data_IF_367315731907
#
_entry.id   IF_367315731907
#
_cell.length_a   1.000
_cell.length_b   1.000
_cell.length_c   1.000
_cell.angle_alpha   90.00
_cell.angle_beta   90.00
_cell.angle_gamma   90.00
#
_symmetry.space_group_name_H-M   'P 1'
#
loop_
_entity.id
_entity.type
_entity.pdbx_description
1 polymer ?
#
# COMPACT_ATOMS: atom_id res chain seq x y z
N UNK A 1 -43.75 40.82 22.43
CA UNK A 1 -42.59 40.04 23.64
C UNK A 1 -42.07 39.43 22.53
N UNK A 2 -40.59 38.79 22.53
CA UNK A 2 -39.80 38.29 23.55
C UNK A 2 -40.23 37.30 24.01
N UNK A 3 -39.42 35.99 23.49
CA UNK A 3 -37.87 35.90 23.36
C UNK A 3 -37.49 34.53 23.06
N UNK A 4 -36.94 34.19 22.31
CA UNK A 4 -35.26 34.02 22.49
C UNK A 4 -33.87 33.49 21.63
N UNK A 5 -32.89 33.49 21.66
CA UNK A 5 -32.02 32.92 20.72
C UNK A 5 -31.74 31.48 21.38
N UNK A 6 -31.54 30.83 20.41
CA UNK A 6 -30.92 29.66 20.14
C UNK A 6 -29.39 29.86 18.93
N UNK A 7 -28.25 30.70 19.02
CA UNK A 7 -27.07 30.35 18.22
C UNK A 7 -26.36 29.13 17.93
N UNK A 8 -26.33 28.15 17.14
CA UNK A 8 -25.14 27.03 17.52
C UNK A 8 -23.79 27.61 16.59
N UNK A 9 -22.62 27.55 18.15
CA UNK A 9 -21.94 28.19 17.52
C UNK A 9 -20.71 27.30 16.54
N UNK A 10 -20.61 27.53 15.19
CA UNK A 10 -19.50 27.06 14.52
C UNK A 10 -17.68 27.38 15.13
N UNK A 11 -17.32 26.80 15.93
CA UNK A 11 -16.38 26.88 16.87
C UNK A 11 -15.21 26.43 15.64
N UNK A 12 -15.21 28.07 15.07
CA UNK A 12 -14.29 28.02 14.05
C UNK A 12 -12.97 28.18 15.20
N UNK A 13 -12.27 26.69 14.78
CA UNK A 13 -10.87 26.57 15.65
C UNK A 13 -9.79 27.61 14.09
N UNK A 14 -9.53 28.80 14.27
CA UNK A 14 -8.59 29.56 14.34
C UNK A 14 -8.04 28.79 14.99
N UNK A 15 -6.76 27.99 14.42
CA UNK A 15 -4.99 27.96 14.54
C UNK A 15 -4.36 29.35 14.77
N UNK A 16 -4.71 29.43 16.07
CA UNK A 16 -3.81 30.69 16.35
C UNK A 16 -2.34 30.87 16.05
N UNK A 17 -2.01 30.77 15.19
CA UNK A 17 -0.72 30.71 14.53
C UNK A 17 -0.16 32.20 15.17
N UNK A 18 0.04 31.82 16.76
CA UNK A 18 0.88 33.00 16.62
C UNK A 18 2.38 32.78 16.80
N UNK A 19 2.68 33.18 15.69
CA UNK A 19 3.94 33.56 15.34
C UNK A 19 4.43 34.88 16.00
N UNK A 20 5.21 34.82 17.25
CA UNK A 20 5.20 35.39 17.72
C UNK A 20 6.67 36.18 17.66
N UNK A 21 6.05 37.21 16.44
CA UNK A 21 7.95 37.72 15.58
C UNK A 21 8.07 38.68 16.93
N UNK A 22 8.62 38.01 17.24
CA UNK A 22 9.35 39.22 18.91
C UNK A 22 11.02 39.39 18.10
N UNK A 23 11.19 40.66 18.30
CA UNK A 23 12.17 41.09 17.69
C UNK A 23 13.52 41.04 18.93
N UNK A 24 15.00 40.49 18.01
CA UNK A 24 16.00 40.29 18.79
C UNK A 24 16.73 41.52 19.50
N UNK A 25 16.68 42.77 19.10
CA UNK A 25 17.07 43.65 19.37
C UNK A 25 18.29 44.31 20.76
N UNK A 26 17.59 43.53 21.21
CA UNK A 26 18.37 43.78 22.98
C UNK A 26 19.18 43.17 24.04
N UNK A 27 19.48 42.16 23.30
CA UNK A 27 19.98 40.85 23.87
C UNK A 27 21.41 40.29 24.19
N UNK A 28 22.48 41.25 23.56
CA UNK A 28 23.85 41.33 23.49
C UNK A 28 24.37 42.05 24.77
N UNK A 29 24.22 42.55 26.10
CA UNK A 29 25.03 42.96 26.65
C UNK A 29 25.74 42.62 28.01
N UNK A 30 24.32 42.02 28.47
CA UNK A 30 24.83 40.74 29.67
C UNK A 30 24.46 39.02 29.57
N UNK A 31 24.98 38.73 30.59
CA UNK A 31 24.53 37.02 30.83
C UNK A 31 23.63 36.40 30.48
N UNK A 32 22.83 37.31 31.59
CA UNK A 32 21.30 37.07 31.17
C UNK A 32 19.50 37.85 30.58
N UNK A 33 20.35 38.56 29.67
CA UNK A 33 20.11 38.72 28.60
C UNK A 33 20.70 37.50 27.31
N UNK A 34 21.45 37.26 27.20
CA UNK A 34 21.58 35.57 26.47
C UNK A 34 20.72 34.71 27.03
N UNK A 35 20.75 34.24 28.30
CA UNK A 35 20.15 33.11 29.09
C UNK A 35 18.83 33.12 28.75
N UNK A 36 18.06 34.52 28.60
CA UNK A 36 16.73 34.78 28.08
C UNK A 36 16.35 34.39 26.57
N UNK A 37 17.48 34.92 25.29
CA UNK A 37 17.79 34.16 24.47
C UNK A 37 17.65 33.08 23.74
N UNK A 38 18.56 31.87 24.72
CA UNK A 38 18.76 30.92 24.68
C UNK A 38 17.26 29.98 24.94
N UNK A 39 16.50 30.33 25.97
CA UNK A 39 15.43 30.11 26.87
C UNK A 39 14.05 30.21 25.89
N UNK A 40 14.39 31.45 25.51
CA UNK A 40 13.29 31.94 23.99
C UNK A 40 13.18 30.83 23.13
N UNK A 41 14.72 30.66 22.13
CA UNK A 41 15.13 29.74 21.32
C UNK A 41 14.69 28.51 21.37
N UNK A 42 14.84 27.83 22.71
CA UNK A 42 14.47 27.16 23.10
C UNK A 42 12.65 26.57 23.06
N UNK A 43 12.18 27.24 23.64
CA UNK A 43 10.54 27.22 23.52
C UNK A 43 9.92 27.28 22.01
N UNK A 44 10.88 27.97 21.38
CA UNK A 44 10.30 28.06 20.30
C UNK A 44 10.73 26.54 18.89
N UNK A 45 11.89 26.60 19.44
CA UNK A 45 12.34 25.02 18.81
C UNK A 45 11.43 23.99 19.00
N UNK A 46 11.18 23.73 20.50
CA UNK A 46 10.37 22.69 21.36
C UNK A 46 8.63 22.59 20.44
N UNK A 47 8.42 23.75 20.21
CA UNK A 47 7.10 23.85 19.42
C UNK A 47 6.87 23.39 18.03
N UNK A 48 8.42 23.59 17.20
CA UNK A 48 8.05 23.58 15.59
C UNK A 48 7.32 21.99 15.21
N UNK A 49 7.88 20.84 16.22
CA UNK A 49 6.89 19.52 15.50
C UNK A 49 5.60 19.91 15.57
N UNK A 50 5.12 20.47 16.77
CA UNK A 50 3.68 20.62 17.54
C UNK A 50 2.67 21.25 16.17
N UNK A 51 3.58 22.29 15.06
CA UNK A 51 2.38 22.49 14.23
C UNK A 51 2.32 21.93 13.28
N UNK A 52 2.62 20.78 13.12
CA UNK A 52 2.55 19.42 12.42
C UNK A 52 1.72 18.29 13.13
N UNK A 53 2.22 17.86 14.04
CA UNK A 53 1.52 16.95 15.61
C UNK A 53 0.11 17.04 16.03
N UNK A 54 -0.24 18.54 16.35
CA UNK A 54 -1.17 18.70 17.15
C UNK A 54 -2.64 18.33 15.74
N UNK A 55 -2.34 19.27 14.61
CA UNK A 55 -3.54 19.09 13.92
C UNK A 55 -3.60 17.39 13.49
N UNK A 56 -2.71 16.35 13.11
CA UNK A 56 -2.71 15.42 12.88
C UNK A 56 -3.50 14.60 14.22
N UNK A 57 -3.23 14.94 15.23
CA UNK A 57 -3.99 14.05 16.40
C UNK A 57 -5.41 14.16 16.16
N UNK A 58 -6.08 15.17 15.23
CA UNK A 58 -7.18 15.59 15.04
C UNK A 58 -7.65 14.80 13.74
N UNK A 59 -6.75 13.83 13.03
CA UNK A 59 -7.22 13.43 11.97
C UNK A 59 -6.78 14.47 10.89
N UNK A 60 -6.17 15.26 10.76
CA UNK A 60 -5.96 16.52 9.64
C UNK A 60 -4.00 16.76 9.58
N UNK A 61 -3.95 17.02 8.15
CA UNK A 61 -2.43 17.02 8.12
C UNK A 61 -2.18 18.61 8.09
N UNK A 62 -1.10 18.82 8.51
CA UNK A 62 -0.77 20.42 8.25
C UNK A 62 -0.32 20.67 6.70
N UNK A 63 -0.96 21.71 5.79
CA UNK A 63 -0.40 21.92 4.14
C UNK A 63 0.88 22.28 4.76
N UNK A 64 2.25 21.94 3.88
CA UNK A 64 3.79 22.78 3.84
C UNK A 64 3.50 24.41 3.98
N UNK A 65 2.26 25.41 3.07
CA UNK A 65 2.47 26.80 2.73
C UNK A 65 1.94 27.11 4.01
N UNK A 66 1.49 26.13 5.13
CA UNK A 66 1.10 26.88 6.93
C UNK A 66 2.49 27.14 7.30
N UNK A 67 3.50 26.04 7.23
CA UNK A 67 4.15 25.80 7.83
C UNK A 67 5.75 26.21 7.64
N UNK A 68 5.44 26.94 6.39
CA UNK A 68 7.03 27.75 6.24
C UNK A 68 7.48 29.28 6.96
N UNK A 69 6.25 29.88 7.71
CA UNK A 69 6.50 31.03 8.41
C UNK A 69 6.96 30.60 9.95
N UNK A 70 6.92 29.58 10.34
CA UNK A 70 6.78 28.78 11.74
C UNK A 70 8.56 28.10 11.34
N UNK A 71 8.90 27.65 10.33
CA UNK A 71 10.18 27.25 10.41
C UNK A 71 11.09 28.15 9.47
N UNK A 72 11.03 29.14 8.60
CA UNK A 72 11.30 30.77 8.95
C UNK A 72 11.68 31.36 10.11
N UNK A 73 10.72 31.46 10.74
CA UNK A 73 11.03 32.06 12.26
C UNK A 73 11.88 31.23 13.01
N UNK A 74 11.77 30.09 13.34
CA UNK A 74 12.66 28.78 13.77
C UNK A 74 14.19 29.17 13.39
N UNK A 75 13.61 29.06 12.15
CA UNK A 75 15.92 29.48 11.17
C UNK A 75 16.46 30.71 11.87
N UNK A 76 15.81 31.50 11.57
CA UNK A 76 16.38 33.16 11.91
C UNK A 76 16.67 33.15 13.57
N UNK A 77 15.77 32.71 14.40
CA UNK A 77 15.75 33.03 15.72
C UNK A 77 16.74 31.87 16.35
N UNK A 78 17.32 30.62 15.78
CA UNK A 78 18.15 29.56 15.90
C UNK A 78 19.36 30.63 15.83
N UNK A 79 19.69 31.14 14.51
CA UNK A 79 20.91 31.61 13.99
C UNK A 79 21.14 33.03 14.48
N UNK A 80 20.15 33.89 15.02
CA UNK A 80 20.60 34.62 15.92
C UNK A 80 21.12 34.60 17.57
N UNK A 81 20.36 33.56 17.60
CA UNK A 81 20.72 33.49 19.57
C UNK A 81 22.15 32.49 19.61
N UNK A 82 22.51 31.89 18.32
CA UNK A 82 23.60 31.62 18.21
C UNK A 82 25.42 32.60 18.39
N UNK A 83 24.52 33.65 17.24
CA UNK A 83 25.34 34.44 17.43
C UNK A 83 25.53 35.42 18.71
N UNK A 84 24.60 35.61 18.92
CA UNK A 84 24.22 36.05 20.37
C UNK A 84 25.14 35.40 21.48
N UNK A 85 25.41 34.26 21.45
CA UNK A 85 25.70 33.44 22.75
C UNK A 85 27.57 33.38 22.04
N UNK A 86 27.85 32.84 20.76
CA UNK A 86 29.09 33.75 20.82
C UNK A 86 29.83 34.85 20.62
N UNK A 87 29.57 36.19 20.68
CA UNK A 87 29.65 37.27 21.53
C UNK A 87 29.71 37.66 22.47
N UNK A 88 29.10 37.12 23.21
CA UNK A 88 28.59 37.01 24.11
C UNK A 88 29.72 36.97 25.07
N UNK A 89 29.98 37.93 26.72
CA UNK A 89 31.19 37.66 27.63
C UNK A 89 31.19 36.25 28.59
N UNK A 90 30.36 35.29 27.98
CA UNK A 90 30.54 33.93 29.05
C UNK A 90 31.60 33.51 28.75
N UNK A 91 32.57 32.32 29.29
CA UNK A 91 33.14 31.46 29.43
C UNK A 91 32.93 30.52 27.72
N UNK A 92 34.13 30.13 27.57
CA UNK A 92 34.08 29.13 26.42
C UNK A 92 33.59 27.86 26.59
N UNK A 93 33.60 27.02 28.29
CA UNK A 93 32.92 26.21 28.46
C UNK A 93 31.33 26.67 28.46
N UNK A 94 30.69 27.45 29.02
CA UNK A 94 29.58 28.14 28.86
C UNK A 94 28.62 28.26 27.58
N UNK A 95 29.54 28.96 26.48
CA UNK A 95 29.00 29.14 25.22
C UNK A 95 28.98 27.64 24.33
N UNK A 96 29.81 26.76 24.85
CA UNK A 96 29.94 25.65 24.39
C UNK A 96 28.83 24.52 24.79
N UNK A 97 28.16 24.49 25.94
CA UNK A 97 26.71 24.31 26.59
C UNK A 97 25.84 24.96 26.27
N UNK A 98 25.68 26.35 26.12
CA UNK A 98 24.57 26.84 25.52
C UNK A 98 24.39 26.59 23.94
N UNK A 99 25.89 26.75 22.97
CA UNK A 99 25.31 26.21 21.64
C UNK A 99 25.33 24.83 21.24
N UNK A 100 25.97 23.89 22.16
CA UNK A 100 25.16 22.37 22.07
C UNK A 100 23.97 22.02 22.52
N UNK A 101 23.52 22.58 23.33
CA UNK A 101 21.75 22.55 23.69
C UNK A 101 20.98 23.33 22.45
N UNK A 102 21.14 24.31 22.66
CA UNK A 102 20.19 24.92 21.01
C UNK A 102 20.28 24.47 19.83
N UNK A 103 21.49 23.72 19.53
CA UNK A 103 22.07 22.73 18.18
C UNK A 103 21.51 21.64 17.95
N UNK A 104 21.18 20.83 19.50
CA UNK A 104 20.68 19.21 19.47
C UNK A 104 19.23 19.57 18.92
N UNK A 105 18.66 20.46 20.07
CA UNK A 105 17.07 20.57 19.63
C UNK A 105 16.88 21.31 18.77
N UNK A 106 17.48 22.04 17.50
CA UNK A 106 17.44 22.79 16.33
C UNK A 106 17.38 20.98 15.41
N UNK A 107 18.17 20.64 15.93
CA UNK A 107 18.42 19.18 15.15
C UNK A 107 17.62 18.87 14.80
N UNK A 108 16.64 17.70 16.38
CA UNK A 108 15.80 16.94 16.75
C UNK A 108 14.40 17.87 15.98
N UNK A 109 14.02 18.48 15.91
CA UNK A 109 12.88 19.64 15.94
C UNK A 109 12.52 20.22 14.68
N UNK A 110 13.46 20.61 14.07
CA UNK A 110 13.63 21.67 12.79
C UNK A 110 14.37 20.41 11.30
N UNK A 111 15.65 20.37 12.21
CA UNK A 111 16.39 19.83 10.97
C UNK A 111 15.70 18.24 10.58
N UNK A 112 15.70 17.27 11.50
CA UNK A 112 14.90 16.06 12.04
C UNK A 112 13.19 15.99 12.09
N UNK A 113 12.72 17.24 12.32
CA UNK A 113 11.17 17.12 12.44
C UNK A 113 10.24 18.22 11.47
N UNK A 114 10.24 19.58 11.20
CA UNK A 114 9.64 20.16 10.61
C UNK A 114 9.97 20.24 9.25
N UNK A 115 11.40 20.41 9.25
CA UNK A 115 11.81 20.11 7.62
C UNK A 115 10.75 18.86 6.87
N UNK A 116 11.54 17.40 7.23
CA UNK A 116 11.45 16.52 6.32
C UNK A 116 9.59 15.93 6.52
N UNK A 117 9.11 16.45 7.54
CA UNK A 117 7.26 16.61 7.44
C UNK A 117 7.36 17.45 6.11
N UNK A 118 7.66 18.90 5.75
CA UNK A 118 7.29 19.41 4.72
C UNK A 118 7.74 18.85 3.36
N UNK A 119 8.84 18.24 3.57
CA UNK A 119 9.28 17.75 2.45
C UNK A 119 8.61 15.60 1.98
N UNK A 120 7.69 15.63 2.98
CA UNK A 120 6.99 13.93 3.04
C UNK A 120 5.46 15.15 2.27
N UNK A 121 5.53 15.83 2.82
CA UNK A 121 4.01 16.13 2.85
C UNK A 121 3.78 17.20 0.60
N UNK A 122 4.86 17.72 0.59
CA UNK A 122 5.29 18.35 -0.78
C UNK A 122 5.70 16.83 -1.77
N UNK A 123 5.75 15.77 -1.28
CA UNK A 123 6.54 15.03 -2.01
C UNK A 123 5.07 13.88 -2.50
N UNK A 124 4.13 13.70 -1.49
CA UNK A 124 2.74 13.30 -1.69
C UNK A 124 1.94 14.15 -2.69
N UNK A 125 1.90 15.90 -2.22
CA UNK A 125 1.03 16.47 -2.53
C UNK A 125 1.47 16.91 -4.62
N UNK A 126 3.36 16.86 -4.82
CA UNK A 126 3.61 17.31 -5.68
C UNK A 126 4.22 16.18 -6.55
N UNK A 127 4.02 14.51 -6.35
CA UNK A 127 4.42 13.69 -6.80
C UNK A 127 3.86 12.98 -7.03
N UNK A 128 3.15 12.43 -6.33
CA UNK A 128 1.69 11.27 -5.97
C UNK A 128 0.23 11.90 -6.80
N UNK A 129 0.06 12.90 -5.93
CA UNK A 129 -1.47 13.23 -6.42
C UNK A 129 -1.17 13.77 -7.82
N UNK A 130 -0.62 14.42 -8.94
CA UNK A 130 -0.66 14.76 -9.97
C UNK A 130 -0.40 13.76 -10.93
N UNK A 131 -0.04 12.62 -10.24
CA UNK A 131 0.57 11.55 -11.33
C UNK A 131 -0.90 10.69 -11.39
N UNK A 132 -1.09 10.02 -10.31
CA UNK A 132 -2.66 9.98 -9.90
C UNK A 132 -3.58 10.47 -10.68
N UNK A 133 -3.80 12.18 -10.88
CA UNK A 133 -4.45 12.60 -11.58
C UNK A 133 -4.34 12.26 -13.14
N UNK A 134 -3.03 12.43 -13.33
CA UNK A 134 -2.45 12.65 -14.91
C UNK A 134 -3.20 10.74 -15.26
N UNK A 135 -2.92 9.95 -14.98
CA UNK A 135 -3.22 8.77 -14.75
C UNK A 135 -5.09 8.07 -14.85
N UNK A 136 -5.55 8.56 -14.02
CA UNK A 136 -6.98 8.53 -13.75
C UNK A 136 -7.84 9.82 -14.93
N UNK A 137 -7.26 10.57 -15.81
CA UNK A 137 -7.64 11.57 -16.90
C UNK A 137 -7.42 10.59 -18.17
N UNK A 138 -5.88 9.74 -18.42
CA UNK A 138 -5.55 9.18 -19.45
C UNK A 138 -6.98 7.77 -19.40
N UNK A 139 -6.92 7.28 -18.34
CA UNK A 139 -7.69 6.19 -18.47
C UNK A 139 -9.20 6.47 -18.87
N UNK A 140 -9.76 7.51 -18.26
CA UNK A 140 -10.88 8.01 -19.10
C UNK A 140 -10.66 8.29 -20.41
N UNK A 141 -9.53 8.58 -21.19
CA UNK A 141 -9.44 8.79 -22.80
C UNK A 141 -9.17 7.40 -23.66
N UNK A 142 -8.57 6.38 -22.56
CA UNK A 142 -8.57 5.24 -23.38
C UNK A 142 -7.29 5.24 -23.52
N UNK A 143 -6.47 6.33 -22.95
CA UNK A 143 -5.08 6.61 -23.78
C UNK A 143 -3.62 5.88 -23.04
N UNK A 144 -3.62 4.35 -24.13
CA UNK A 144 -3.12 3.61 -23.17
C UNK A 144 -1.40 3.73 -22.77
N UNK A 145 -0.97 4.80 -23.63
CA UNK A 145 0.58 5.11 -23.76
C UNK A 145 0.30 6.37 -22.71
N UNK A 146 0.18 7.03 -22.19
CA UNK A 146 -0.15 8.00 -21.16
C UNK A 146 -0.49 6.65 -19.95
N UNK A 147 -1.65 6.25 -19.74
CA UNK A 147 -0.99 5.24 -18.90
C UNK A 147 -0.16 4.78 -18.12
N UNK A 148 0.40 4.18 -19.11
CA UNK A 148 1.96 3.00 -19.28
C UNK A 148 2.73 4.20 -18.73
N UNK A 149 2.92 5.19 -19.27
CA UNK A 149 4.07 6.76 -18.93
C UNK A 149 3.67 6.84 -17.05
N UNK A 150 2.41 7.20 -17.04
CA UNK A 150 2.31 7.33 -15.66
C UNK A 150 2.01 6.50 -14.92
N UNK A 151 2.21 4.70 -15.07
CA UNK A 151 2.22 3.68 -14.08
C UNK A 151 3.96 3.48 -13.80
N UNK A 152 4.52 3.91 -14.94
CA UNK A 152 6.40 3.82 -14.84
C UNK A 152 6.41 5.43 -13.78
N UNK A 153 5.93 6.43 -14.29
CA UNK A 153 6.19 7.55 -13.40
C UNK A 153 6.17 7.50 -11.76
N UNK A 154 4.59 6.74 -11.46
CA UNK A 154 4.52 6.48 -10.08
C UNK A 154 4.87 5.29 -9.69
N UNK A 155 5.55 4.43 -10.13
CA UNK A 155 6.01 3.21 -10.09
C UNK A 155 7.96 3.65 -9.57
N UNK A 156 8.23 4.81 -10.17
CA UNK A 156 9.86 5.55 -9.80
C UNK A 156 9.51 5.80 -8.68
N UNK A 157 8.93 6.93 -8.30
CA UNK A 157 8.32 7.69 -6.65
C UNK A 157 8.08 6.55 -6.02
N UNK A 158 7.44 5.59 -5.93
CA UNK A 158 7.02 4.71 -5.12
C UNK A 158 8.37 3.43 -4.63
N UNK A 159 9.05 3.10 -5.74
CA UNK A 159 10.13 2.26 -5.47
C UNK A 159 11.44 3.54 -4.72
N UNK A 160 11.92 4.61 -5.39
CA UNK A 160 12.71 5.69 -5.24
C UNK A 160 12.77 6.40 -4.16
N UNK A 161 11.71 7.30 -3.69
CA UNK A 161 11.40 8.23 -2.99
C UNK A 161 10.77 8.07 -1.61
N UNK A 162 9.58 7.00 -2.05
CA UNK A 162 8.75 6.80 -0.56
C UNK A 162 9.72 6.68 0.72
N UNK A 163 10.84 6.84 1.05
CA UNK A 163 11.50 6.95 2.52
C UNK A 163 11.61 8.20 2.71
N UNK A 164 11.16 8.96 1.77
CA UNK A 164 10.81 10.11 2.27
C UNK A 164 9.56 10.87 3.23
N UNK A 165 8.94 9.94 3.33
CA UNK A 165 7.44 9.40 3.82
C UNK A 165 7.86 9.38 5.33
N UNK A 166 8.90 8.64 6.11
CA UNK A 166 9.08 7.97 6.95
C UNK A 166 10.41 8.86 7.63
N UNK A 167 11.19 9.87 6.97
CA UNK A 167 12.35 10.48 7.95
C UNK A 167 12.12 11.67 9.18
N UNK A 168 10.61 11.71 9.22
CA UNK A 168 10.26 12.97 10.35
C UNK A 168 9.40 12.09 11.43
N UNK A 169 9.89 12.38 12.50
CA UNK A 169 9.24 12.79 13.61
C UNK A 169 7.76 12.63 14.50
N UNK A 170 6.55 11.94 15.09
CA UNK A 170 5.47 12.03 14.97
C UNK A 170 4.50 11.01 13.87
N UNK A 171 4.38 9.79 14.84
CA UNK A 171 3.19 8.44 14.18
C UNK A 171 1.89 9.05 13.68
N UNK A 172 1.15 10.20 14.70
CA UNK A 172 -0.28 9.79 13.64
C UNK A 172 0.10 10.47 12.29
N UNK A 173 0.78 11.97 11.98
CA UNK A 173 1.12 12.84 11.17
C UNK A 173 1.44 11.54 10.00
N UNK A 174 2.73 10.63 10.09
CA UNK A 174 2.95 9.81 9.67
C UNK A 174 1.81 8.91 8.94
N UNK A 175 1.07 8.12 9.83
CA UNK A 175 0.62 7.22 9.09
C UNK A 175 -0.99 8.00 8.61
N UNK A 176 -1.29 9.16 8.55
CA UNK A 176 -2.08 10.00 8.06
C UNK A 176 -1.76 10.40 6.93
N UNK A 177 0.01 10.50 6.69
CA UNK A 177 -0.01 10.56 5.13
C UNK A 177 0.48 9.58 4.42
N UNK A 178 0.32 8.20 4.90
CA UNK A 178 0.57 7.24 4.63
C UNK A 178 -0.74 6.92 4.33
N UNK A 179 -1.78 6.48 4.46
CA UNK A 179 -3.19 6.62 4.27
C UNK A 179 -3.79 7.00 3.16
N UNK A 180 -3.66 8.74 3.40
CA UNK A 180 -3.90 9.55 2.14
C UNK A 180 -3.56 9.74 1.21
N UNK A 181 -2.12 9.34 0.64
CA UNK A 181 -1.54 9.21 -0.31
C UNK A 181 -0.76 8.05 -0.40
N UNK A 182 -0.19 7.54 0.20
CA UNK A 182 0.67 6.19 -0.21
C UNK A 182 0.17 5.10 -0.69
N UNK A 183 -0.91 4.52 0.10
CA UNK A 183 -1.76 3.73 -0.05
C UNK A 183 -2.59 3.44 -1.11
N UNK A 184 -3.07 4.85 -1.40
CA UNK A 184 -3.60 5.04 -2.98
C UNK A 184 -3.21 4.96 -4.01
N UNK A 185 -1.74 5.35 -3.86
CA UNK A 185 -1.02 5.27 -4.94
C UNK A 185 -0.15 3.92 -5.14
N UNK A 186 -0.28 2.54 -4.02
CA UNK A 186 0.75 1.89 -4.01
C UNK A 186 -0.87 0.85 -4.67
N UNK A 187 -1.96 1.12 -4.24
CA UNK A 187 -3.18 0.35 -5.29
C UNK A 187 -3.67 0.78 -6.28
N UNK A 188 -3.48 1.97 -6.96
CA UNK A 188 -3.36 2.11 -8.09
C UNK A 188 -2.47 1.68 -9.10
N UNK A 189 -1.12 1.94 -8.57
CA UNK A 189 0.02 1.01 -9.11
C UNK A 189 -0.17 -0.37 -9.60
N UNK A 190 -0.67 -1.07 -8.13
CA UNK A 190 -1.21 -2.64 -8.07
C UNK A 190 -2.12 -3.28 -9.40
N UNK A 191 -3.00 -2.71 -9.45
CA UNK A 191 -4.17 -2.31 -10.07
C UNK A 191 -3.77 -2.23 -11.92
N UNK A 192 -2.65 -1.61 -12.06
CA UNK A 192 -2.33 -1.00 -13.35
C UNK A 192 -1.54 -1.88 -13.83
N UNK A 193 -0.67 -2.65 -12.61
CA UNK A 193 0.56 -3.95 -13.24
C UNK A 193 0.49 -4.76 -14.35
N UNK A 194 -1.28 -5.54 -14.30
CA UNK A 194 -1.31 -6.33 -15.44
C UNK A 194 -1.74 -5.51 -16.69
N UNK A 195 -2.71 -4.20 -17.15
CA UNK A 195 -3.54 -3.92 -17.67
C UNK A 195 -2.09 -2.97 -18.42
N UNK A 196 -1.04 -2.58 -17.90
CA UNK A 196 0.18 -1.81 -18.45
C UNK A 196 1.14 -3.19 -19.20
N UNK A 197 1.71 -4.67 -18.50
CA UNK A 197 2.52 -5.16 -18.95
C UNK A 197 1.08 -5.56 -20.40
N UNK A 198 0.22 -5.77 -20.36
CA UNK A 198 -0.75 -6.06 -21.62
C UNK A 198 -0.56 -4.84 -22.61
N UNK A 199 0.01 -4.19 -22.11
CA UNK A 199 -0.21 -2.69 -23.66
C UNK A 199 1.26 -2.71 -24.21
N UNK A 200 2.60 -3.18 -23.55
CA UNK A 200 3.21 -2.86 -23.48
C UNK A 200 3.85 -4.21 -24.80
N UNK A 201 3.05 -5.37 -24.06
CA UNK A 201 3.47 -6.74 -24.95
C UNK A 201 2.36 -6.07 -26.55
N UNK A 202 0.94 -5.77 -26.65
CA UNK A 202 0.60 -5.04 -27.69
C UNK A 202 1.12 -4.71 -28.64
N UNK A 203 2.19 -3.38 -27.88
CA UNK A 203 3.47 -2.98 -28.60
C UNK A 203 4.29 -3.88 -29.25
N UNK A 204 4.76 -4.56 -28.33
CA UNK A 204 5.53 -5.29 -28.85
C UNK A 204 5.39 -6.28 -30.16
N UNK A 205 3.94 -6.89 -30.06
CA UNK A 205 3.16 -8.08 -30.97
C UNK A 205 3.22 -7.52 -32.68
N UNK A 206 2.61 -5.58 -32.11
CA UNK A 206 2.76 -4.71 -33.00
C UNK A 206 4.18 -4.48 -34.14
N UNK A 207 4.88 -4.78 -33.31
CA UNK A 207 6.22 -4.01 -33.81
C UNK A 207 6.99 -5.51 -34.61
N UNK A 208 6.64 -6.76 -33.81
CA UNK A 208 6.43 -8.05 -34.62
C UNK A 208 6.21 -8.50 -36.06
N UNK A 209 4.78 -8.10 -36.08
CA UNK A 209 3.96 -8.01 -37.42
C UNK A 209 4.37 -7.27 -38.26
N UNK A 210 4.86 -5.63 -37.81
CA UNK A 210 5.62 -5.22 -38.86
C UNK A 210 6.79 -5.35 -39.47
N UNK A 211 7.21 -6.11 -38.66
CA UNK A 211 8.45 -6.42 -39.27
C UNK A 211 8.45 -8.37 -39.68
N UNK A 212 7.27 -8.62 -39.89
CA UNK A 212 7.06 -10.02 -40.79
C UNK A 212 6.99 -11.27 -40.24
N UNK A 213 7.15 -10.86 -38.53
CA UNK A 213 7.68 -11.89 -37.54
C UNK A 213 6.81 -12.61 -36.95
N UNK A 214 5.84 -13.51 -37.58
CA UNK A 214 4.39 -13.75 -37.08
C UNK A 214 4.15 -14.73 -36.08
N UNK A 215 5.36 -15.63 -36.27
CA UNK A 215 5.76 -17.32 -35.84
C UNK A 215 6.10 -16.30 -33.74
N UNK A 216 6.81 -15.69 -33.37
CA UNK A 216 7.09 -14.90 -32.57
C UNK A 216 5.87 -13.78 -32.23
N UNK A 217 5.60 -12.76 -33.04
CA UNK A 217 4.25 -12.44 -32.62
C UNK A 217 3.25 -13.43 -32.05
N UNK A 218 2.65 -14.55 -32.46
CA UNK A 218 1.81 -15.43 -32.07
C UNK A 218 2.45 -16.24 -30.89
N UNK A 219 3.92 -16.46 -30.69
CA UNK A 219 4.15 -16.42 -29.59
C UNK A 219 4.04 -15.54 -28.29
N UNK A 220 4.23 -14.14 -28.60
CA UNK A 220 4.44 -13.52 -27.81
C UNK A 220 2.64 -13.09 -27.03
N UNK A 221 1.72 -13.55 -27.98
CA UNK A 221 0.54 -13.37 -28.14
C UNK A 221 -0.36 -14.40 -26.63
N UNK A 222 0.57 -15.06 -26.27
CA UNK A 222 0.18 -16.42 -25.44
C UNK A 222 0.52 -15.93 -24.14
N UNK A 223 1.65 -14.89 -24.08
CA UNK A 223 1.82 -14.52 -22.44
C UNK A 223 0.20 -13.32 -22.29
N UNK A 224 0.09 -12.51 -23.52
CA UNK A 224 -1.29 -11.94 -22.93
C UNK A 224 -1.99 -12.81 -22.62
N UNK A 225 -2.57 -13.86 -22.82
CA UNK A 225 -3.80 -15.00 -22.50
C UNK A 225 -3.26 -15.51 -21.36
N UNK A 226 -2.36 -15.53 -20.70
CA UNK A 226 -1.66 -15.88 -19.46
C UNK A 226 -1.85 -14.70 -19.00
N UNK A 227 -2.39 -13.65 -19.29
CA UNK A 227 -2.68 -12.66 -18.31
C UNK A 227 -3.86 -12.25 -18.15
N UNK A 228 -4.95 -12.66 -18.96
CA UNK A 228 -6.16 -12.06 -19.31
C UNK A 228 -7.10 -12.52 -17.81
N UNK A 229 -6.84 -13.20 -17.13
CA UNK A 229 -7.65 -13.89 -15.87
C UNK A 229 -7.26 -13.25 -14.38
N UNK A 230 -6.02 -12.22 -14.44
CA UNK A 230 -5.48 -11.01 -13.73
C UNK A 230 -5.75 -9.90 -14.05
N UNK A 231 -6.81 -9.61 -14.95
CA UNK A 231 -7.39 -7.95 -15.45
C UNK A 231 -8.21 -8.13 -14.07
N UNK A 232 -8.41 -6.40 -13.65
CA UNK A 232 -9.74 -5.93 -12.89
C UNK A 232 -11.03 -6.46 -14.08
N UNK A 233 -12.13 -6.45 -13.45
CA UNK A 233 -13.36 -6.50 -13.79
C UNK A 233 -13.79 -5.40 -15.42
N UNK A 234 -13.48 -6.27 -16.03
CA UNK A 234 -14.07 -5.19 -17.31
C UNK A 234 -15.25 -3.94 -17.31
N UNK A 235 -16.14 -5.03 -16.37
CA UNK A 235 -18.02 -4.32 -16.57
C UNK A 235 -17.74 -3.37 -16.01
N UNK A 236 -17.00 -3.00 -15.19
CA UNK A 236 -16.74 -2.05 -14.11
C UNK A 236 -15.42 -0.85 -14.56
N UNK A 237 -14.47 -0.99 -15.16
CA UNK A 237 -13.63 -0.64 -15.88
C UNK A 237 -13.79 -0.18 -17.10
N UNK A 238 -14.27 0.84 -17.98
CA UNK A 238 -13.93 1.11 -18.90
C UNK A 238 -12.29 0.94 -19.80
N UNK A 239 -11.48 1.49 -19.19
CA UNK A 239 -10.42 0.87 -19.24
C UNK A 239 -9.77 0.07 -19.90
N UNK A 240 -9.99 -1.03 -19.04
CA UNK A 240 -9.73 -2.70 -19.00
C UNK A 240 -10.90 -3.13 -20.29
N UNK A 241 -11.61 -2.68 -20.49
CA UNK A 241 -12.73 -3.18 -21.34
C UNK A 241 -12.31 -2.23 -22.82
N UNK A 242 -12.09 -1.64 -23.05
CA UNK A 242 -10.86 -1.02 -24.30
C UNK A 242 -9.92 -1.32 -24.77
N UNK A 243 -9.19 -2.23 -23.42
CA UNK A 243 -7.65 -2.62 -23.67
C UNK A 243 -8.29 -4.33 -24.81
N UNK A 244 -9.31 -4.96 -23.33
CA UNK A 244 -9.46 -5.92 -24.54
C UNK A 244 -10.34 -6.12 -25.76
N UNK A 245 -10.79 -5.02 -26.24
CA UNK A 245 -11.17 -4.87 -27.75
C UNK A 245 -9.70 -4.80 -28.54
N UNK A 246 -8.51 -4.16 -28.14
CA UNK A 246 -6.74 -3.94 -28.27
C UNK A 246 -6.60 -5.50 -28.32
N UNK A 247 -6.60 -6.28 -27.56
CA UNK A 247 -6.46 -7.60 -27.37
C UNK A 247 -6.75 -8.06 -28.77
N UNK A 248 -8.33 -8.02 -28.47
CA UNK A 248 -9.22 -8.76 -29.78
C UNK A 248 -8.81 -8.30 -31.24
N UNK A 249 -8.26 -7.38 -31.57
CA UNK A 249 -7.81 -6.69 -32.87
C UNK A 249 -6.13 -7.39 -32.88
N UNK A 250 -5.38 -7.49 -31.80
CA UNK A 250 -4.11 -8.17 -32.32
C UNK A 250 -4.23 -9.55 -32.05
N UNK A 251 -5.11 -10.15 -31.29
CA UNK A 251 -5.58 -11.49 -31.60
C UNK A 251 -5.67 -12.07 -33.41
N UNK A 252 -7.01 -11.58 -33.83
CA UNK A 252 -6.78 -11.38 -35.51
C UNK A 252 -5.58 -11.13 -36.10
N UNK A 253 -4.87 -9.80 -35.74
CA UNK A 253 -3.71 -9.47 -36.57
C UNK A 253 -2.27 -10.77 -36.69
N UNK A 254 -2.18 -11.67 -35.53
CA UNK A 254 -1.56 -12.50 -35.76
C UNK A 254 -1.60 -14.05 -36.36
N UNK A 255 -3.10 -14.13 -36.62
CA UNK A 255 -3.81 -14.99 -37.46
C UNK A 255 -4.33 -16.21 -36.49
N UNK A 256 -4.37 -16.06 -35.26
CA UNK A 256 -5.16 -16.60 -34.37
C UNK A 256 -6.83 -16.87 -34.99
N UNK A 257 -7.52 -17.19 -35.58
CA UNK A 257 -9.29 -16.98 -35.73
C UNK A 257 -10.04 -17.88 -34.05
N UNK A 258 -9.22 -18.23 -33.22
CA UNK A 258 -9.59 -18.89 -32.32
C UNK A 258 -10.29 -17.12 -31.07
N UNK A 259 -11.61 -17.40 -30.84
CA UNK A 259 -12.23 -16.37 -30.51
C UNK A 259 -11.59 -15.95 -29.66
N UNK A 260 -11.55 -14.23 -29.01
CA UNK A 260 -11.26 -13.39 -27.84
C UNK A 260 -12.44 -13.67 -26.77
N UNK A 261 -13.04 -14.85 -26.40
CA UNK A 261 -13.78 -15.29 -25.35
C UNK A 261 -13.27 -15.08 -24.00
N UNK A 262 -13.51 -14.10 -23.37
CA UNK A 262 -13.25 -14.65 -22.03
C UNK A 262 -13.72 -16.00 -21.38
N UNK A 263 -12.58 -16.48 -21.03
CA UNK A 263 -12.66 -17.84 -20.75
C UNK A 263 -13.71 -18.20 -19.40
N UNK A 264 -14.90 -18.89 -20.07
CA UNK A 264 -15.58 -18.98 -19.13
C UNK A 264 -15.31 -20.43 -19.20
N UNK A 265 -15.59 -21.39 -17.94
CA UNK A 265 -15.51 -22.49 -17.94
C UNK A 265 -16.60 -23.37 -18.35
N UNK A 266 -15.89 -24.76 -19.22
CA UNK A 266 -17.45 -25.62 -19.62
C UNK A 266 -18.33 -25.75 -18.93
N UNK A 267 -19.45 -25.77 -19.92
CA UNK A 267 -21.03 -26.05 -19.31
C UNK A 267 -21.36 -27.53 -19.32
N UNK A 268 -21.72 -28.52 -18.64
CA UNK A 268 -21.61 -29.81 -19.04
C UNK A 268 -24.05 -30.09 -18.64
N UNK A 269 -24.21 -30.00 -19.81
CA UNK A 269 -25.57 -30.90 -20.36
C UNK A 269 -26.87 -29.95 -19.84
N UNK A 270 -27.97 -29.52 -20.28
CA UNK A 270 -29.37 -29.81 -19.66
C UNK A 270 -30.57 -29.00 -19.01
N UNK A 271 -30.76 -28.61 -20.31
CA UNK A 271 -31.84 -27.67 -20.68
C UNK A 271 -32.94 -26.52 -19.82
N UNK A 272 -33.11 -25.62 -20.45
CA UNK A 272 -34.59 -24.68 -20.00
C UNK A 272 -34.14 -23.23 -19.85
N UNK A 273 -34.58 -22.27 -20.52
CA UNK A 273 -34.42 -20.96 -20.35
C UNK A 273 -33.31 -20.25 -20.36
N UNK A 274 -33.32 -19.25 -21.14
CA UNK A 274 -31.73 -18.54 -21.64
C UNK A 274 -31.95 -17.27 -21.04
N UNK A 275 -31.50 -17.03 -19.87
CA UNK A 275 -30.65 -15.68 -19.40
C UNK A 275 -29.21 -16.13 -18.79
N UNK A 276 -28.38 -15.48 -18.88
CA UNK A 276 -27.10 -15.77 -18.53
C UNK A 276 -26.56 -15.11 -16.44
N UNK A 277 -26.74 -16.28 -16.14
CA UNK A 277 -26.79 -16.16 -14.97
C UNK A 277 -25.04 -15.75 -14.56
N UNK A 278 -25.04 -14.80 -13.91
CA UNK A 278 -23.28 -14.60 -13.57
C UNK A 278 -23.08 -15.58 -12.14
N UNK A 279 -21.83 -16.00 -12.60
CA UNK A 279 -21.37 -17.31 -11.89
C UNK A 279 -21.55 -16.89 -10.20
N UNK A 280 -21.76 -17.78 -9.16
CA UNK A 280 -22.11 -17.62 -8.07
C UNK A 280 -20.56 -17.45 -7.32
N UNK A 281 -20.52 -16.61 -6.56
CA UNK A 281 -19.74 -16.49 -5.56
C UNK A 281 -18.95 -17.26 -5.19
N UNK A 282 -19.54 -18.80 -4.95
CA UNK A 282 -19.23 -20.09 -4.66
C UNK A 282 -18.06 -20.87 -5.92
N UNK A 283 -18.79 -20.82 -7.36
CA UNK A 283 -18.55 -21.23 -8.41
C UNK A 283 -16.83 -20.23 -8.51
N UNK A 284 -16.67 -19.01 -8.51
CA UNK A 284 -15.70 -18.09 -8.34
C UNK A 284 -14.59 -18.37 -6.80
N UNK A 285 -15.23 -18.77 -5.83
CA UNK A 285 -14.15 -19.09 -4.99
C UNK A 285 -13.60 -20.68 -5.32
N UNK A 286 -14.27 -21.95 -5.88
CA UNK A 286 -13.61 -22.73 -6.47
C UNK A 286 -12.69 -22.98 -7.65
N UNK A 287 -12.79 -22.15 -8.38
CA UNK A 287 -12.20 -21.62 -9.52
C UNK A 287 -10.50 -21.07 -8.75
N UNK A 288 -10.56 -20.49 -7.93
CA UNK A 288 -9.06 -19.60 -7.22
C UNK A 288 -8.82 -20.73 -6.11
N UNK A 289 -9.20 -21.66 -5.44
CA UNK A 289 -8.96 -23.17 -4.86
C UNK A 289 -8.00 -24.03 -6.05
N UNK A 290 -8.60 -23.96 -7.05
CA UNK A 290 -7.69 -24.58 -8.56
C UNK A 290 -6.64 -23.83 -8.58
N UNK A 291 -6.57 -22.46 -8.50
CA UNK A 291 -5.62 -21.81 -9.39
C UNK A 291 -4.30 -21.70 -7.81
N UNK A 292 -5.03 -21.54 -6.90
CA UNK A 292 -4.42 -21.45 -5.47
C UNK A 292 -3.53 -22.92 -5.28
N UNK A 293 -4.36 -24.13 -5.65
CA UNK A 293 -3.56 -25.63 -5.29
C UNK A 293 -2.85 -25.64 -6.58
N UNK A 294 -2.49 -25.29 -8.01
CA UNK A 294 -1.35 -24.85 -9.17
C UNK A 294 -0.40 -24.32 -8.43
N UNK A 295 -0.51 -23.06 -8.19
CA UNK A 295 0.41 -22.60 -7.14
C UNK A 295 1.45 -22.92 -6.45
N UNK A 296 0.67 -24.07 -5.48
CA UNK A 296 1.01 -24.72 -4.18
C UNK A 296 2.12 -25.90 -4.86
N UNK A 297 1.35 -26.44 -5.63
CA UNK A 297 2.26 -27.44 -6.80
C UNK A 297 3.83 -26.83 -7.58
N UNK A 298 3.08 -26.10 -7.97
CA UNK A 298 4.54 -24.95 -8.73
C UNK A 298 5.77 -24.46 -8.02
N UNK A 299 5.00 -23.97 -6.29
CA UNK A 299 6.59 -23.32 -5.66
C UNK A 299 6.89 -24.06 -4.76
N UNK A 300 5.75 -25.25 -4.01
CA UNK A 300 6.28 -26.06 -2.75
C UNK A 300 6.16 -27.63 -3.11
N UNK A 301 6.14 -27.97 -4.56
CA UNK A 301 6.19 -29.28 -4.86
C UNK A 301 7.28 -30.04 -4.26
N UNK A 302 8.94 -29.52 -3.73
CA UNK A 302 9.69 -29.96 -2.79
C UNK A 302 9.52 -30.52 -2.10
N UNK A 303 8.49 -30.02 -1.35
CA UNK A 303 7.85 -30.33 0.78
C UNK A 303 6.42 -31.33 0.06
N UNK A 304 5.37 -30.64 -0.62
CA UNK A 304 3.81 -31.07 -0.42
C UNK A 304 3.33 -31.09 -1.92
N UNK A 305 2.46 -31.54 -2.18
CA UNK A 305 1.55 -31.68 -3.08
C UNK A 305 0.02 -31.37 -2.71
N UNK A 306 -0.57 -30.51 -3.55
CA UNK A 306 -2.24 -30.07 -3.06
C UNK A 306 -3.04 -30.54 -4.28
N UNK A 307 -3.83 -30.99 -3.82
CA UNK A 307 -5.01 -31.81 -4.55
C UNK A 307 -6.55 -31.12 -3.97
N UNK A 308 -7.34 -30.27 -5.05
CA UNK A 308 -8.95 -29.75 -4.41
C UNK A 308 -9.70 -30.81 -4.34
N UNK A 309 -10.07 -31.26 -3.33
CA UNK A 309 -11.36 -32.53 -3.03
C UNK A 309 -12.42 -31.98 -2.77
N UNK A 310 -12.86 -31.08 -2.73
CA UNK A 310 -14.37 -29.90 -3.14
C UNK A 310 -14.64 -28.82 -3.06
N UNK A 311 -15.81 -28.35 -2.68
CA UNK A 311 -16.06 -26.58 -2.69
C UNK A 311 -15.20 -26.48 -1.17
N UNK A 312 -14.21 -25.56 -1.15
CA UNK A 312 -13.73 -24.53 0.22
C UNK A 312 -12.66 -25.44 0.70
N UNK A 313 -12.37 -26.95 -0.01
CA UNK A 313 -11.44 -27.66 0.57
C UNK A 313 -10.20 -27.62 -0.11
N UNK A 314 -8.87 -28.23 0.29
CA UNK A 314 -8.17 -28.72 -0.51
C UNK A 314 -7.30 -30.02 0.74
N UNK A 315 -6.43 -30.89 0.34
CA UNK A 315 -5.79 -32.18 0.85
C UNK A 315 -4.36 -32.11 0.63
N UNK A 316 -3.22 -31.58 1.26
CA UNK A 316 -1.86 -31.47 1.07
C UNK A 316 -1.21 -33.06 1.47
N UNK A 317 -1.00 -33.29 0.29
CA UNK A 317 0.26 -34.75 0.62
C UNK A 317 1.37 -34.37 0.81
N UNK A 318 1.77 -34.81 2.07
CA UNK A 318 3.33 -34.47 2.58
C UNK A 318 4.51 -35.29 2.42
N UNK A 319 5.62 -35.23 1.96
CA UNK A 319 6.71 -35.98 1.67
C UNK A 319 7.31 -36.92 2.61
N UNK A 320 8.17 -37.66 2.46
CA UNK A 320 8.56 -38.62 3.94
C UNK A 320 9.68 -37.55 4.21
N UNK A 321 10.41 -37.05 3.45
CA UNK A 321 12.34 -36.60 3.96
C UNK A 321 11.83 -34.89 4.52
N UNK A 322 10.86 -34.69 5.14
CA UNK A 322 10.46 -33.28 5.45
C UNK A 322 11.58 -32.90 7.44
N UNK A 323 11.98 -32.39 7.47
CA UNK A 323 12.70 -31.18 8.34
C UNK A 323 11.87 -30.56 9.45
N UNK A 324 12.23 -30.48 10.76
CA UNK A 324 11.28 -29.55 11.57
C UNK A 324 11.37 -28.00 10.83
N UNK A 325 12.55 -27.91 10.19
CA UNK A 325 12.32 -26.43 9.69
C UNK A 325 11.81 -26.24 8.49
N UNK A 326 11.19 -27.40 7.82
CA UNK A 326 10.47 -27.38 7.10
C UNK A 326 8.86 -27.14 7.14
N UNK A 327 8.64 -27.06 8.18
CA UNK A 327 6.96 -26.35 8.78
C UNK A 327 6.71 -25.00 8.61
N UNK A 328 7.81 -24.06 9.56
CA UNK A 328 8.11 -22.74 9.46
C UNK A 328 8.23 -22.03 7.93
N UNK A 329 8.68 -22.88 6.93
CA UNK A 329 8.40 -22.36 5.63
C UNK A 329 7.65 -22.35 4.69
N UNK A 330 7.05 -23.96 4.99
CA UNK A 330 5.30 -24.52 4.00
C UNK A 330 4.61 -23.40 4.77
N UNK A 331 4.30 -24.11 5.94
CA UNK A 331 2.65 -22.83 6.91
C UNK A 331 3.07 -21.65 6.87
N UNK A 332 4.36 -21.03 7.23
CA UNK A 332 4.17 -19.83 7.83
C UNK A 332 4.11 -18.51 6.35
N UNK A 333 4.81 -17.46 6.45
CA UNK A 333 4.81 -16.37 5.65
C UNK A 333 4.59 -17.02 3.99
N UNK A 334 4.70 -18.25 3.34
CA UNK A 334 4.90 -18.51 2.16
C UNK A 334 3.04 -18.81 1.88
N UNK A 335 2.73 -19.71 2.59
CA UNK A 335 1.42 -20.42 2.21
C UNK A 335 0.41 -19.61 2.94
N UNK A 336 0.63 -18.91 3.61
CA UNK A 336 -0.89 -17.96 4.56
C UNK A 336 -0.54 -16.82 3.61
N UNK A 337 0.33 -15.91 3.06
CA UNK A 337 0.20 -14.84 2.02
C UNK A 337 -0.32 -15.17 1.07
N UNK A 338 -0.12 -16.24 0.33
CA UNK A 338 -0.72 -17.02 -1.13
C UNK A 338 -2.25 -17.28 -0.50
N UNK A 339 -2.65 -18.09 0.23
CA UNK A 339 -3.74 -18.43 0.57
C UNK A 339 -4.85 -16.94 0.79
N UNK A 340 -4.39 -16.00 1.02
CA UNK A 340 -4.89 -14.44 1.41
C UNK A 340 -5.22 -14.23 -0.04
N UNK A 341 -4.26 -13.99 -0.61
CA UNK A 341 -3.86 -13.14 -1.83
C UNK A 341 -4.82 -13.80 -3.05
N UNK A 342 -4.83 -15.00 -3.09
CA UNK A 342 -5.12 -16.18 -4.26
C UNK A 342 -6.47 -16.28 -4.24
N UNK A 343 -7.10 -16.70 -2.45
CA UNK A 343 -8.82 -16.55 -2.66
C UNK A 343 -9.14 -14.97 -2.25
N UNK A 344 -8.71 -14.05 -2.40
CA UNK A 344 -8.89 -12.95 -2.18
C UNK A 344 -9.49 -12.81 -0.59
N UNK A 345 -9.28 -13.68 0.25
CA UNK A 345 -9.26 -13.63 1.72
C UNK A 345 -9.74 -12.06 2.36
N UNK A 346 -10.50 -11.68 3.01
CA UNK A 346 -10.98 -10.14 3.32
C UNK A 346 -11.06 -10.19 4.99
N UNK A 347 -11.03 -11.63 5.56
CA UNK A 347 -11.49 -11.96 6.82
C UNK A 347 -11.07 -13.03 7.22
N UNK A 348 -10.73 -13.54 8.66
CA UNK A 348 -10.46 -14.93 9.15
C UNK A 348 -11.00 -14.61 10.38
N UNK A 349 -11.85 -15.49 10.88
CA UNK A 349 -12.93 -15.72 12.24
C UNK A 349 -13.36 -14.04 12.32
N UNK A 350 -14.14 -13.30 10.99
CA UNK A 350 -14.22 -11.58 11.34
C UNK A 350 -13.21 -10.96 11.12
N UNK A 351 -12.09 -11.51 11.78
CA UNK A 351 -10.98 -10.12 11.85
C UNK A 351 -10.23 -9.99 10.18
N UNK A 352 -9.40 -8.89 10.40
CA UNK A 352 -9.03 -8.86 9.05
C UNK A 352 -7.65 -10.03 9.13
N UNK A 353 -6.89 -10.29 7.88
CA UNK A 353 -6.01 -11.52 8.14
C UNK A 353 -4.92 -11.12 8.50
N UNK A 354 -4.15 -10.07 8.06
CA UNK A 354 -2.99 -9.52 8.81
C UNK A 354 -2.84 -9.09 10.42
N UNK A 355 -4.64 -9.18 11.07
CA UNK A 355 -4.46 -8.63 12.34
C UNK A 355 -3.84 -9.58 13.52
N UNK A 356 -3.56 -9.20 14.53
CA UNK A 356 -3.48 -9.76 15.74
C UNK A 356 -4.01 -10.86 16.24
N UNK A 357 -5.26 -10.74 16.13
CA UNK A 357 -6.28 -11.37 16.69
C UNK A 357 -6.65 -12.79 15.58
N UNK A 358 -6.87 -12.40 14.51
CA UNK A 358 -6.57 -13.78 13.61
C UNK A 358 -5.54 -14.71 13.38
N UNK A 359 -4.49 -14.43 13.77
CA UNK A 359 -2.79 -14.59 14.22
C UNK A 359 -3.33 -15.83 15.18
N UNK A 360 -3.84 -14.92 16.26
CA UNK A 360 -3.65 -15.83 17.46
C UNK A 360 -5.07 -17.06 17.35
N UNK A 361 -5.66 -16.73 16.26
CA UNK A 361 -7.05 -17.41 16.11
C UNK A 361 -6.28 -19.07 15.19
N UNK A 362 -5.43 -18.41 14.04
CA UNK A 362 -4.72 -19.67 13.21
C UNK A 362 -4.13 -20.33 14.27
N UNK A 363 -3.10 -19.99 15.16
CA UNK A 363 -2.26 -20.33 15.88
C UNK A 363 -2.91 -21.52 16.88
N UNK A 364 -4.34 -21.24 17.48
CA UNK A 364 -5.08 -21.95 18.54
C UNK A 364 -5.59 -22.99 17.44
N UNK A 365 -5.55 -23.09 16.29
CA UNK A 365 -6.57 -23.94 14.65
C UNK A 365 -5.46 -25.18 15.02
N UNK A 366 -3.94 -25.00 14.82
CA UNK A 366 -2.63 -25.92 15.21
C UNK A 366 -3.05 -26.72 16.57
N UNK A 367 -3.09 -28.46 16.23
CA UNK A 367 -3.50 -29.29 17.72
C UNK A 367 -1.86 -28.96 18.24
N UNK A 368 -2.47 -28.60 19.91
CA UNK A 368 -1.04 -28.12 21.33
C UNK A 368 0.54 -29.43 20.53
N UNK A 369 0.15 -30.35 19.98
CA UNK A 369 1.38 -31.34 19.53
C UNK A 369 1.74 -31.26 18.61
N UNK A 370 2.07 -30.57 17.11
CA UNK A 370 2.49 -29.93 16.42
C UNK A 370 3.83 -29.43 16.05
N UNK A 371 5.01 -30.21 16.31
CA UNK A 371 6.11 -29.80 16.08
C UNK A 371 6.82 -29.75 14.80
N UNK A 372 6.08 -30.55 14.08
CA UNK A 372 6.72 -30.72 12.57
C UNK A 372 5.71 -31.14 11.77
N UNK A 373 5.42 -30.63 10.25
CA UNK A 373 4.87 -30.97 8.96
C UNK A 373 4.20 -32.21 9.48
N UNK A 374 5.23 -33.26 9.87
CA UNK A 374 4.42 -35.04 9.95
C UNK A 374 3.43 -35.14 11.16
N UNK A 375 3.68 -34.42 12.08
CA UNK A 375 2.52 -34.15 13.02
C UNK A 375 1.05 -33.50 12.75
N UNK A 376 1.07 -33.21 11.37
CA UNK A 376 -0.34 -33.12 10.66
C UNK A 376 -0.78 -34.33 9.58
N UNK A 377 -0.38 -35.31 9.60
CA UNK A 377 -0.85 -36.30 9.04
C UNK A 377 -2.38 -36.77 9.55
N UNK A 378 -3.09 -37.04 8.46
CA UNK A 378 -4.68 -36.91 9.01
C UNK A 378 -5.45 -35.80 9.55
N UNK A 379 -4.92 -34.91 10.30
CA UNK A 379 -5.35 -33.85 10.51
C UNK A 379 -5.92 -32.40 9.66
N UNK A 380 -7.18 -32.07 9.72
CA UNK A 380 -7.99 -30.91 8.88
C UNK A 380 -8.01 -29.53 9.47
N UNK A 381 -7.73 -28.64 9.31
CA UNK A 381 -7.63 -27.02 9.89
C UNK A 381 -8.84 -26.63 8.91
N UNK A 382 -9.74 -26.41 10.20
CA UNK A 382 -10.77 -25.51 9.21
C UNK A 382 -10.61 -24.22 9.76
N UNK A 383 -11.09 -22.57 8.75
CA UNK A 383 -10.75 -21.91 8.82
C UNK A 383 -12.01 -20.95 8.35
N UNK A 384 -12.92 -20.14 9.24
CA UNK A 384 -14.18 -19.01 8.87
C UNK A 384 -13.39 -18.22 7.83
N UNK A 385 -13.66 -18.03 7.12
CA UNK A 385 -13.29 -17.21 6.01
C UNK A 385 -14.19 -16.27 5.39
N UNK A 386 -13.54 -14.66 5.46
CA UNK A 386 -15.03 -13.97 4.05
C UNK A 386 -14.24 -13.85 2.93
N UNK A 387 -14.57 -14.32 1.70
CA UNK A 387 -13.94 -13.97 0.77
C UNK A 387 -14.07 -12.80 -0.16
N UNK A 388 -14.03 -12.30 -0.89
CA UNK A 388 -14.70 -11.22 -1.44
C UNK A 388 -14.21 -11.67 -3.01
N UNK A 389 -15.18 -12.04 -3.67
CA UNK A 389 -15.08 -12.38 -5.31
C UNK A 389 -16.28 -11.59 -5.78
N UNK A 390 -16.40 -10.17 -5.67
CA UNK A 390 -17.47 -9.37 -6.03
C UNK A 390 -18.67 -9.01 -5.03
N UNK A 391 -18.73 -9.92 -4.27
CA UNK A 391 -19.56 -9.80 -2.63
C UNK A 391 -18.93 -10.55 -1.32
N UNK A 392 -19.09 -10.28 -0.46
CA UNK A 392 -18.46 -10.97 0.47
C UNK A 392 -18.96 -12.34 0.72
N UNK A 393 -18.32 -13.55 0.70
CA UNK A 393 -19.09 -14.77 0.90
C UNK A 393 -18.20 -15.40 2.15
N UNK A 394 -18.76 -16.01 2.90
CA UNK A 394 -18.74 -16.63 4.17
C UNK A 394 -18.59 -18.22 4.02
N UNK A 395 -17.30 -18.41 4.27
CA UNK A 395 -17.03 -19.96 4.34
C UNK A 395 -16.62 -20.90 5.13
N UNK A 396 -16.63 -22.21 5.76
CA UNK A 396 -16.13 -22.69 6.05
C UNK A 396 -14.77 -23.44 5.54
N UNK A 397 -13.54 -22.96 5.40
CA UNK A 397 -12.48 -23.24 4.62
C UNK A 397 -12.07 -24.48 5.27
N UNK A 398 -11.53 -25.81 4.39
CA UNK A 398 -10.80 -27.05 5.10
C UNK A 398 -9.41 -27.37 4.60
N UNK A 399 -8.57 -27.29 5.23
CA UNK A 399 -7.26 -27.86 4.46
C UNK A 399 -6.85 -29.32 5.10
N UNK A 400 -6.71 -30.15 4.93
CA UNK A 400 -6.69 -31.64 5.40
C UNK A 400 -5.15 -32.17 4.62
N UNK A 401 -4.26 -32.48 5.73
CA UNK A 401 -2.69 -32.98 5.55
C UNK A 401 -2.79 -34.31 5.54
N UNK A 402 -2.54 -35.13 4.65
CA UNK A 402 -2.03 -36.33 4.90
C UNK A 402 -0.49 -36.97 4.20
N UNK A 403 0.16 -37.55 4.72
CA UNK A 403 1.42 -38.02 4.94
C UNK A 403 1.52 -39.21 3.74
N UNK A 404 2.67 -39.07 2.63
CA UNK A 404 3.05 -39.92 1.66
C UNK A 404 3.42 -41.12 2.32
N UNK A 405 3.00 -42.14 2.38
CA UNK A 405 2.97 -43.64 3.19
C UNK A 405 4.23 -44.01 2.33
#
# INVERSE_FOLDING_TARGET
MSKRFIKQTTAAVLLTTSVLSFSSAALGATNSSVDQSVNKVKAELSKATTHYVNPSLNGKLAPSSTLYPALNSAKKNYQLTRSAVVSSKLSTAQKNAKLKEIDTLYNEKVSGGLVPYIDAYNYATKYLVPIMNEIAAAQERNDFAAVEKGYHKLSYQLKGRTAILYRFSGKAARDLLLEEYKKPADAKRNELMVPVTITMKITEINDLLKAGKKVEAKAEFAEIEALLHRLPNASTNKFVAALLAEVAKVKAAVGDTSPVTPVTPPVSGGGGDDTPSNPSQQQILDTKVAAFVTLLNTTQSDKATAVSDGANSFTVTLKKDLKPEDFVSYLGKGFYSKFVSELGVTKVNGHAPTSQEAVQYLTNQVPAKVDSLADLDGETITLPVTVNNGSALNVDFKVTFIFQK
#
